data_IF_027045283930
#
_entry.id   IF_027045283930
#
_cell.length_a   1.000
_cell.length_b   1.000
_cell.length_c   1.000
_cell.angle_alpha   90.00
_cell.angle_beta   90.00
_cell.angle_gamma   90.00
#
_symmetry.space_group_name_H-M   'P 1'
#
loop_
_entity.id
_entity.type
_entity.pdbx_description
1 polymer ?
#
# COMPACT_ATOMS: atom_id res chain seq x y z
N UNK A 1 -32.12 25.49 -21.79
CA UNK A 1 -31.26 25.03 -21.30
C UNK A 1 -30.59 23.70 -22.69
N UNK A 2 -30.03 23.82 -22.74
CA UNK A 2 -28.95 23.17 -23.80
C UNK A 2 -29.24 21.39 -23.80
N UNK A 3 -30.18 21.01 -24.11
CA UNK A 3 -29.81 19.33 -24.66
C UNK A 3 -28.44 18.96 -24.53
N UNK A 4 -27.87 19.65 -25.23
CA UNK A 4 -26.20 18.95 -25.06
C UNK A 4 -25.28 18.80 -23.71
N UNK A 5 -25.44 20.21 -23.08
CA UNK A 5 -24.95 20.66 -21.79
C UNK A 5 -25.80 19.44 -20.76
N UNK A 6 -26.74 19.52 -20.97
CA UNK A 6 -27.17 18.14 -19.70
C UNK A 6 -26.39 16.88 -19.88
N UNK A 7 -26.74 16.33 -21.18
CA UNK A 7 -26.17 15.00 -21.42
C UNK A 7 -24.67 14.66 -20.66
N UNK A 8 -23.69 16.10 -21.24
CA UNK A 8 -22.17 16.35 -21.11
C UNK A 8 -22.31 16.31 -18.83
N UNK A 9 -22.91 17.10 -18.33
CA UNK A 9 -23.20 16.86 -17.06
C UNK A 9 -23.31 15.44 -16.86
N UNK A 10 -24.48 14.89 -17.19
CA UNK A 10 -24.51 13.47 -16.47
C UNK A 10 -23.30 12.27 -16.85
N UNK A 11 -23.03 12.79 -18.03
CA UNK A 11 -21.76 12.07 -17.95
C UNK A 11 -20.69 11.92 -17.55
N UNK A 12 -20.48 13.07 -17.00
CA UNK A 12 -19.14 14.06 -16.14
C UNK A 12 -19.29 13.27 -14.65
N UNK A 13 -20.71 13.06 -14.48
CA UNK A 13 -21.24 12.44 -13.31
C UNK A 13 -21.20 11.30 -12.75
N UNK A 14 -21.50 10.43 -13.71
CA UNK A 14 -21.63 9.19 -14.16
C UNK A 14 -19.94 8.84 -13.92
N UNK A 15 -19.20 9.15 -14.73
CA UNK A 15 -18.07 8.66 -14.81
C UNK A 15 -16.89 9.32 -13.83
N UNK A 16 -17.34 9.88 -12.90
CA UNK A 16 -17.00 10.58 -11.19
C UNK A 16 -17.17 9.90 -10.28
N UNK A 17 -18.43 9.31 -10.43
CA UNK A 17 -19.04 7.96 -9.67
C UNK A 17 -18.89 7.04 -9.98
N UNK A 18 -18.29 6.46 -11.03
CA UNK A 18 -17.38 5.13 -11.12
C UNK A 18 -16.59 5.20 -10.64
N UNK A 19 -15.79 6.36 -11.15
CA UNK A 19 -14.16 6.04 -10.44
C UNK A 19 -13.93 6.02 -8.97
N UNK A 20 -14.97 7.08 -8.19
CA UNK A 20 -15.30 7.07 -7.00
C UNK A 20 -14.88 5.51 -6.33
N UNK A 21 -16.24 4.99 -6.85
CA UNK A 21 -16.80 3.83 -6.31
C UNK A 21 -15.71 2.73 -6.37
N UNK A 22 -14.55 2.83 -7.31
CA UNK A 22 -13.62 2.08 -7.86
C UNK A 22 -12.46 2.03 -6.49
N UNK A 23 -12.01 3.47 -6.42
CA UNK A 23 -10.70 3.82 -5.63
C UNK A 23 -12.08 3.37 -3.84
N UNK A 24 -12.91 3.37 -3.84
CA UNK A 24 -13.96 3.06 -2.67
C UNK A 24 -13.07 1.09 -2.30
N UNK A 25 -13.71 0.41 -3.52
CA UNK A 25 -13.38 -0.87 -3.96
C UNK A 25 -11.78 -1.66 -3.86
N UNK A 26 -11.03 -0.49 -4.15
CA UNK A 26 -9.18 -0.35 -3.63
C UNK A 26 -9.22 -0.28 -2.10
N UNK A 27 -9.81 0.68 -1.28
CA UNK A 27 -9.61 0.43 0.03
C UNK A 27 -9.87 -0.25 0.97
N UNK A 28 -11.42 -1.41 0.31
CA UNK A 28 -11.80 -2.56 1.10
C UNK A 28 -11.09 -3.45 0.76
N UNK A 29 -10.14 -3.74 -0.43
CA UNK A 29 -9.38 -5.17 -1.01
C UNK A 29 -8.20 -4.48 0.86
N UNK A 30 -7.76 -3.35 0.62
CA UNK A 30 -6.49 -2.86 1.72
C UNK A 30 -7.22 -3.71 3.29
N UNK A 31 -8.41 -2.89 3.50
CA UNK A 31 -8.78 -3.42 4.41
C UNK A 31 -8.93 -4.70 5.01
N UNK A 32 -9.73 -5.72 3.96
CA UNK A 32 -10.05 -7.66 3.45
C UNK A 32 -8.45 -7.87 3.79
N UNK A 33 -7.43 -7.59 3.24
CA UNK A 33 -6.23 -8.04 3.27
C UNK A 33 -5.42 -8.28 4.85
N UNK A 34 -5.70 -6.51 5.28
CA UNK A 34 -5.18 -6.42 7.04
C UNK A 34 -5.86 -7.24 8.12
N UNK A 35 -7.31 -7.58 7.41
CA UNK A 35 -7.97 -8.75 8.27
C UNK A 35 -7.52 -10.62 8.14
N UNK A 36 -6.85 -10.32 6.81
CA UNK A 36 -6.63 -11.85 6.86
C UNK A 36 -4.88 -12.02 7.04
N UNK A 37 -4.64 -10.82 7.13
CA UNK A 37 -2.88 -11.10 8.11
C UNK A 37 -3.31 -11.41 9.35
N UNK A 38 -4.04 -10.68 9.81
CA UNK A 38 -4.12 -10.75 11.59
C UNK A 38 -4.45 -12.09 11.50
N UNK A 39 -5.42 -12.76 10.87
CA UNK A 39 -5.77 -14.26 10.98
C UNK A 39 -4.59 -15.58 10.66
N UNK A 40 -3.59 -14.88 9.95
CA UNK A 40 -2.80 -15.38 9.54
C UNK A 40 -2.43 -15.92 7.92
N UNK A 41 -3.74 -15.71 7.33
CA UNK A 41 -3.82 -16.02 5.93
C UNK A 41 -2.65 -15.01 4.70
N UNK A 42 -1.76 -15.41 5.40
CA UNK A 42 -0.80 -14.56 4.72
C UNK A 42 -0.90 -14.41 3.11
N UNK A 43 -0.59 -15.61 2.37
CA UNK A 43 -0.63 -16.01 1.02
C UNK A 43 -2.67 -14.61 0.50
N UNK A 44 -3.25 -15.22 1.16
CA UNK A 44 -4.82 -14.27 1.07
C UNK A 44 -4.48 -12.70 1.02
N UNK A 45 -3.68 -11.99 2.02
CA UNK A 45 -3.68 -11.03 2.39
C UNK A 45 -2.71 -10.40 1.20
N UNK A 46 -1.87 -11.17 0.61
CA UNK A 46 -0.68 -10.72 -0.56
C UNK A 46 -1.24 -10.84 -1.70
N UNK A 47 -2.19 -11.69 -2.00
CA UNK A 47 -2.95 -11.48 -3.20
C UNK A 47 -4.28 -10.05 -3.02
N UNK A 48 -4.26 -9.78 -1.46
CA UNK A 48 -5.50 -8.44 -1.93
C UNK A 48 -4.98 -7.39 -2.05
N UNK A 49 -3.48 -7.22 -1.18
CA UNK A 49 -3.01 -6.09 -1.19
C UNK A 49 -2.41 -5.89 -2.63
N UNK A 50 -1.54 -6.74 -3.30
CA UNK A 50 -1.43 -6.51 -5.00
C UNK A 50 -2.44 -6.31 -5.66
N UNK A 51 -3.76 -6.79 -5.49
CA UNK A 51 -5.33 -6.44 -6.03
C UNK A 51 -5.46 -5.29 -5.64
N UNK A 52 -5.34 -4.22 -4.67
CA UNK A 52 -5.47 -2.80 -4.35
C UNK A 52 -4.31 -2.13 -5.05
N UNK A 53 -3.13 -2.29 -5.06
CA UNK A 53 -2.20 -1.70 -5.52
C UNK A 53 -2.59 -1.65 -7.23
N UNK A 54 -2.76 -3.09 -7.86
CA UNK A 54 -3.27 -2.27 -9.17
C UNK A 54 -4.12 -1.61 -9.60
N UNK A 55 -5.38 -1.42 -8.69
CA UNK A 55 -6.52 -0.64 -8.56
C UNK A 55 -6.42 0.42 -8.71
N UNK A 56 -5.34 1.22 -7.69
CA UNK A 56 -4.92 2.41 -6.98
C UNK A 56 -4.18 2.72 -8.04
N UNK A 57 -2.91 2.00 -8.78
CA UNK A 57 -1.92 2.12 -10.07
C UNK A 57 -3.20 2.96 -11.35
N UNK A 58 -4.17 1.60 -11.29
CA UNK A 58 -4.80 2.23 -12.74
C UNK A 58 -6.08 3.66 -12.71
N UNK A 59 -5.59 4.01 -11.86
CA UNK A 59 -7.25 4.90 -11.49
C UNK A 59 -6.55 6.25 -10.86
N UNK A 60 -5.08 6.44 -10.77
CA UNK A 60 -4.21 7.48 -10.58
C UNK A 60 -4.90 7.69 -9.20
N UNK A 61 -5.03 6.95 -8.56
CA UNK A 61 -5.61 7.17 -7.42
C UNK A 61 -4.95 7.57 -6.57
N UNK A 62 -5.32 8.76 -4.93
CA UNK A 62 -4.89 9.93 -4.27
C UNK A 62 -3.46 8.77 -3.38
N UNK A 63 -1.93 9.52 -3.93
CA UNK A 63 -1.47 8.78 -2.89
C UNK A 63 -1.24 8.48 -1.78
N UNK A 64 -1.74 9.02 -1.10
CA UNK A 64 -1.90 8.23 0.20
C UNK A 64 -2.54 6.90 0.37
N UNK A 65 -3.32 7.18 -0.77
CA UNK A 65 -3.90 5.33 -0.19
C UNK A 65 -3.70 4.55 -1.02
N UNK A 66 -2.17 4.81 -1.90
CA UNK A 66 -1.46 3.82 -2.32
C UNK A 66 0.06 3.69 -1.26
N UNK A 67 0.72 4.71 -0.45
CA UNK A 67 1.64 4.90 0.42
C UNK A 67 1.17 3.89 1.18
N UNK A 68 -0.20 3.57 1.88
CA UNK A 68 -0.79 3.00 3.06
C UNK A 68 -0.78 1.44 2.28
N UNK A 69 -1.13 1.20 1.62
CA UNK A 69 -1.59 -0.13 0.73
C UNK A 69 0.22 -0.68 0.72
N UNK A 70 0.82 0.10 0.48
CA UNK A 70 2.46 -0.86 0.34
C UNK A 70 3.50 -0.54 1.70
N UNK A 71 2.85 0.08 2.04
CA UNK A 71 3.37 -0.34 3.81
C UNK A 71 2.82 -1.50 4.43
N UNK A 72 1.53 -1.05 4.13
CA UNK A 72 1.00 -2.80 4.56
C UNK A 72 1.23 -4.00 3.92
N UNK A 73 1.42 -4.18 2.37
CA UNK A 73 1.79 -5.12 2.55
C UNK A 73 3.53 -5.25 2.58
N UNK A 74 4.42 -4.73 2.95
CA UNK A 74 5.60 -4.64 3.07
C UNK A 74 5.49 -5.25 4.71
N UNK A 75 4.92 -4.87 5.06
CA UNK A 75 4.70 -5.46 7.02
C UNK A 75 4.49 -6.79 6.75
N UNK A 76 3.47 -7.40 5.96
CA UNK A 76 3.07 -8.29 5.49
C UNK A 76 4.22 -9.47 5.01
N UNK A 77 5.06 -8.66 4.42
CA UNK A 77 6.38 -9.76 3.88
C UNK A 77 7.45 -9.54 5.17
N UNK A 78 7.36 -8.77 6.16
CA UNK A 78 8.44 -8.28 7.45
C UNK A 78 7.84 -9.52 8.38
N UNK A 79 6.38 -9.53 8.81
CA UNK A 79 6.49 -10.36 9.57
C UNK A 79 6.38 -12.05 8.68
N UNK A 80 6.46 -12.14 8.19
CA UNK A 80 7.30 -13.37 7.30
C UNK A 80 8.59 -13.70 7.33
N UNK A 81 9.65 -12.66 7.53
CA UNK A 81 10.80 -12.69 7.63
C UNK A 81 11.11 -12.51 6.76
N UNK A 82 10.24 -11.90 5.41
CA UNK A 82 11.04 -11.79 3.91
C UNK A 82 11.24 -10.52 3.87
N UNK A 83 12.58 -9.64 4.65
CA UNK A 83 12.83 -8.48 4.75
C UNK A 83 13.00 -7.96 3.33
N UNK A 84 14.23 -8.83 2.68
CA UNK A 84 14.25 -8.51 1.22
C UNK A 84 13.44 -8.16 0.43
N UNK A 85 12.42 -8.67 0.24
CA UNK A 85 11.14 -8.49 0.00
C UNK A 85 10.29 -6.95 0.22
N UNK A 86 10.22 -6.76 1.43
CA UNK A 86 9.79 -5.86 2.20
C UNK A 86 10.34 -4.50 1.65
N UNK A 87 11.79 -4.05 2.43
CA UNK A 87 12.38 -3.03 2.06
C UNK A 87 11.82 -2.66 0.68
N UNK A 88 12.22 -2.60 -0.73
CA UNK A 88 11.75 -1.84 -1.82
C UNK A 88 9.69 -1.29 -1.65
N UNK A 89 9.18 -1.80 -0.80
CA UNK A 89 7.81 -1.55 -0.97
C UNK A 89 7.93 -0.28 0.34
N UNK A 90 8.38 -0.78 1.26
CA UNK A 90 8.63 0.39 2.51
C UNK A 90 8.73 1.76 2.75
N UNK A 91 10.03 1.82 1.15
CA UNK A 91 10.82 2.61 0.50
C UNK A 91 9.86 3.49 -0.04
N UNK A 92 9.03 3.09 -1.06
CA UNK A 92 7.99 3.78 -2.17
C UNK A 92 7.01 3.90 -0.99
N UNK A 93 6.53 3.59 0.18
CA UNK A 93 5.44 4.73 0.74
C UNK A 93 6.51 5.52 1.63
N UNK A 94 7.56 5.57 1.88
CA UNK A 94 8.20 6.51 2.64
C UNK A 94 8.04 7.67 1.47
N UNK A 95 8.60 7.49 0.55
CA UNK A 95 9.45 8.36 -0.38
C UNK A 95 7.71 9.37 -0.90
N UNK A 96 6.38 8.51 -0.97
CA UNK A 96 5.14 9.36 -1.08
C UNK A 96 4.93 9.72 0.12
N UNK A 97 4.96 9.26 1.66
CA UNK A 97 4.92 9.83 2.50
C UNK A 97 5.53 11.78 3.17
N UNK A 98 6.92 11.31 2.23
CA UNK A 98 7.39 12.33 2.17
C UNK A 98 6.98 13.57 1.67
N UNK A 99 7.15 13.48 0.37
CA UNK A 99 6.29 13.69 -0.61
C UNK A 99 4.78 14.42 -0.27
N UNK A 100 4.22 13.87 0.62
CA UNK A 100 2.67 14.31 0.48
C UNK A 100 2.36 14.85 2.57
N UNK A 101 2.64 14.25 3.45
CA UNK A 101 2.91 14.82 4.43
C UNK A 101 4.35 15.26 5.09
N UNK A 102 5.16 15.49 4.19
CA UNK A 102 6.39 15.88 5.22
C UNK A 102 7.15 15.02 6.03
N UNK A 103 8.50 15.34 6.25
CA UNK A 103 9.52 14.61 6.94
C UNK A 103 9.04 14.06 8.43
N UNK A 104 8.24 15.27 8.81
CA UNK A 104 7.81 15.32 10.16
C UNK A 104 6.49 14.41 11.06
N UNK A 105 6.01 13.83 9.76
CA UNK A 105 4.30 13.59 10.01
C UNK A 105 4.89 12.20 10.66
N UNK A 106 3.85 11.53 11.37
CA UNK A 106 3.25 10.34 12.27
C UNK A 106 3.60 9.43 11.30
N UNK A 107 3.21 9.15 9.83
CA UNK A 107 2.97 8.07 8.77
C UNK A 107 4.52 8.31 8.71
N UNK A 108 5.36 9.49 8.25
CA UNK A 108 6.57 9.10 7.70
C UNK A 108 7.33 8.78 8.47
N UNK A 109 7.46 9.34 9.57
CA UNK A 109 8.39 8.64 10.55
C UNK A 109 8.15 6.82 11.07
N UNK A 110 6.72 6.09 10.96
CA UNK A 110 6.53 5.08 11.29
C UNK A 110 7.10 4.37 9.82
N UNK A 111 7.13 4.54 8.95
CA UNK A 111 7.37 4.02 7.55
C UNK A 111 9.01 3.91 7.82
N UNK A 112 9.66 4.99 8.12
CA UNK A 112 11.12 5.42 8.30
C UNK A 112 11.75 4.44 9.31
N UNK A 113 11.06 4.45 10.42
CA UNK A 113 11.34 3.53 11.64
C UNK A 113 11.15 1.54 11.23
N UNK A 114 10.24 1.58 9.91
CA UNK A 114 9.61 0.12 9.61
C UNK A 114 10.48 -0.18 8.72
N UNK A 115 11.49 0.32 7.57
CA UNK A 115 12.48 0.33 6.69
C UNK A 115 13.65 -0.16 7.61
N UNK A 116 14.06 0.71 8.40
CA UNK A 116 15.27 0.67 9.36
C UNK A 116 15.20 -0.55 10.17
N UNK A 117 14.34 -1.20 10.55
CA UNK A 117 14.05 -2.20 11.35
C UNK A 117 13.89 -3.55 10.86
N UNK A 118 13.27 -3.61 9.19
CA UNK A 118 13.55 -4.06 8.01
C UNK A 118 14.84 -4.67 7.43
N UNK A 119 15.54 -3.56 7.62
CA UNK A 119 17.07 -3.74 7.21
C UNK A 119 17.64 -4.21 8.42
N UNK A 120 17.70 -3.95 9.59
CA UNK A 120 18.51 -4.58 10.97
C UNK A 120 18.41 -5.82 10.58
N UNK A 121 16.78 -6.73 10.83
CA UNK A 121 16.95 -7.86 10.89
C UNK A 121 17.22 -8.67 9.69
N UNK A 122 17.24 -8.02 8.57
CA UNK A 122 18.11 -8.68 7.31
C UNK A 122 19.47 -8.97 7.37
N UNK A 123 19.87 -8.14 8.20
CA UNK A 123 21.45 -8.05 8.20
C UNK A 123 21.72 -9.16 9.51
N UNK A 124 20.81 -9.55 10.72
CA UNK A 124 20.68 -10.29 11.69
C UNK A 124 20.79 -11.93 11.29
N UNK A 125 19.81 -11.79 9.90
CA UNK A 125 19.23 -13.05 9.47
C UNK A 125 20.84 -13.80 8.81
N UNK A 126 21.15 -12.85 8.02
CA UNK A 126 22.83 -13.04 7.40
C UNK A 126 23.92 -13.76 8.66
N UNK A 127 23.79 -13.32 9.85
CA UNK A 127 25.06 -13.28 10.15
C UNK A 127 24.43 -14.97 10.89
N UNK A 128 23.21 -15.05 11.68
CA UNK A 128 22.69 -16.21 12.22
C UNK A 128 22.80 -17.07 11.20
N UNK A 129 23.20 -17.27 9.58
CA UNK A 129 23.43 -18.04 8.71
C UNK A 129 24.32 -18.70 8.37
N UNK A 130 25.77 -17.56 8.81
CA UNK A 130 27.36 -17.99 8.67
C UNK A 130 27.51 -18.99 9.76
N UNK A 131 26.82 -18.96 11.06
CA UNK A 131 27.55 -19.57 12.15
C UNK A 131 27.23 -21.05 12.33
N UNK A 132 26.49 -21.53 11.19
CA UNK A 132 25.75 -22.51 11.16
C UNK A 132 26.53 -23.51 9.93
N UNK A 133 27.29 -23.70 9.36
CA UNK A 133 28.98 -23.72 8.55
C UNK A 133 30.04 -24.52 8.98
#
# INVERSE_FOLDING_TARGET
>A
MDPFSALNRMITSLSRKLTSRRVQFAQRLNNLAVLHQARGHYRKAEALYLQALSLQNSLAADDLDLAQTLSNLANLYAVQRRYSEAEPFHMQALDLYERLLGPDHYCTEAARQELSSSAIRRMQGYFLNQEVS
#
